data_IF_295510011528
#
_entry.id   IF_295510011528
#
_cell.length_a   1.000
_cell.length_b   1.000
_cell.length_c   1.000
_cell.angle_alpha   90.00
_cell.angle_beta   90.00
_cell.angle_gamma   90.00
#
_symmetry.space_group_name_H-M   'P 1'
#
loop_
_entity.id
_entity.type
_entity.pdbx_description
1 polymer ?
#
# COMPACT_ATOMS: atom_id res chain seq x y z
N UNK A 1 -5.53 -13.36 -16.18
CA UNK A 1 -5.60 -11.85 -15.44
C UNK A 1 -4.72 -11.00 -16.23
N UNK A 2 -4.64 -9.92 -15.99
CA UNK A 2 -3.87 -8.80 -16.37
C UNK A 2 -2.70 -8.37 -15.45
N UNK A 3 -1.84 -8.04 -15.67
CA UNK A 3 -0.84 -7.42 -14.50
C UNK A 3 -1.42 -6.14 -14.14
N UNK A 4 -1.73 -5.67 -13.28
CA UNK A 4 -1.74 -4.15 -12.78
C UNK A 4 -0.13 -3.88 -12.61
N UNK A 5 0.58 -4.32 -12.07
CA UNK A 5 1.74 -3.70 -11.33
C UNK A 5 2.85 -5.20 -12.29
N UNK A 6 4.07 -4.53 -13.06
CA UNK A 6 5.47 -5.39 -13.24
C UNK A 6 6.13 -4.78 -12.95
N UNK A 7 6.97 -5.31 -11.89
CA UNK A 7 8.73 -4.81 -12.14
C UNK A 7 9.54 -5.94 -12.65
N UNK A 8 10.75 -5.21 -13.41
CA UNK A 8 11.85 -6.24 -13.75
C UNK A 8 13.00 -5.81 -13.33
N UNK A 9 13.46 -7.02 -13.12
CA UNK A 9 14.90 -6.52 -12.84
C UNK A 9 15.34 -5.24 -12.21
N UNK A 10 14.46 -5.25 -11.45
CA UNK A 10 15.38 -3.37 -10.07
C UNK A 10 16.14 -3.71 -9.28
N UNK A 11 17.18 -2.78 -9.55
CA UNK A 11 18.05 -2.64 -8.89
C UNK A 11 18.85 -1.36 -8.25
N UNK A 12 18.76 -1.27 -7.22
CA UNK A 12 19.11 0.24 -6.60
C UNK A 12 20.43 -0.26 -5.90
N UNK A 13 21.41 0.74 -5.65
CA UNK A 13 22.95 0.68 -4.78
C UNK A 13 22.72 2.38 -4.39
N UNK A 14 23.98 2.10 -2.70
CA UNK A 14 23.88 2.98 -2.36
C UNK A 14 25.43 2.77 -1.61
N UNK A 15 26.30 3.80 -2.21
CA UNK A 15 27.63 3.79 -1.50
C UNK A 15 28.44 2.50 -1.97
N UNK A 16 28.09 1.81 -3.13
CA UNK A 16 28.65 0.46 -3.41
C UNK A 16 27.72 -0.78 -2.78
N UNK A 17 26.65 -0.29 -1.73
CA UNK A 17 25.98 -1.55 -1.13
C UNK A 17 24.83 -1.53 -2.32
N UNK A 18 24.41 -2.76 -2.76
CA UNK A 18 23.30 -3.03 -3.32
C UNK A 18 22.18 -3.62 -2.56
N UNK A 19 20.97 -2.37 -2.21
CA UNK A 19 20.11 -2.70 -1.26
C UNK A 19 18.93 -3.32 -1.95
N UNK A 20 18.51 -3.22 -3.36
CA UNK A 20 17.87 -4.12 -4.54
C UNK A 20 18.81 -4.49 -5.41
N UNK A 21 18.96 -5.86 -5.95
CA UNK A 21 19.39 -6.18 -6.63
C UNK A 21 18.75 -7.39 -7.61
N UNK A 22 17.90 -7.17 -8.85
CA UNK A 22 17.51 -7.79 -9.76
C UNK A 22 16.26 -8.57 -9.11
N UNK A 23 15.10 -7.65 -8.44
CA UNK A 23 14.30 -8.15 -8.30
C UNK A 23 12.57 -8.24 -9.04
N UNK A 24 12.70 -8.89 -9.75
CA UNK A 24 11.22 -9.14 -10.84
C UNK A 24 9.75 -9.68 -10.45
N UNK A 25 8.54 -9.27 -10.15
CA UNK A 25 7.76 -9.72 -10.01
C UNK A 25 6.36 -9.16 -10.43
N UNK A 26 5.06 -9.83 -10.68
CA UNK A 26 3.86 -8.88 -11.15
C UNK A 26 2.62 -9.01 -10.07
N UNK A 27 2.04 -8.14 -9.83
CA UNK A 27 1.09 -8.03 -9.64
C UNK A 27 0.02 -8.11 -10.47
N UNK A 28 -1.49 -8.98 -10.00
CA UNK A 28 -2.46 -9.24 -11.12
C UNK A 28 -3.79 -8.03 -10.50
N UNK A 29 -4.71 -7.92 -11.29
CA UNK A 29 -5.94 -7.10 -11.01
C UNK A 29 -6.64 -7.84 -10.21
N UNK A 30 -7.14 -6.89 -8.85
CA UNK A 30 -7.96 -7.70 -7.67
C UNK A 30 -6.76 -8.81 -6.82
N UNK A 31 -5.91 -8.67 -6.78
CA UNK A 31 -4.74 -9.13 -6.29
C UNK A 31 -3.83 -8.62 -4.79
N UNK A 32 -4.31 -9.15 -3.72
CA UNK A 32 -3.96 -9.03 -2.39
C UNK A 32 -1.98 -9.30 -2.13
N UNK A 33 -0.85 -8.90 -2.77
CA UNK A 33 0.62 -9.00 -2.82
C UNK A 33 0.96 -9.40 -1.27
N UNK A 34 1.70 -10.36 -0.30
CA UNK A 34 2.45 -9.65 0.44
C UNK A 34 3.55 -9.58 0.26
N UNK A 35 4.99 -8.23 0.32
CA UNK A 35 5.96 -8.39 0.43
C UNK A 35 6.67 -8.32 2.44
N UNK A 36 7.03 -9.44 2.93
CA UNK A 36 8.47 -9.77 3.87
C UNK A 36 9.41 -10.18 3.54
N UNK A 37 10.31 -10.21 4.51
CA UNK A 37 11.88 -10.22 4.86
C UNK A 37 12.16 -9.69 5.88
N UNK A 38 13.38 -10.20 6.36
CA UNK A 38 14.11 -9.70 7.50
C UNK A 38 14.32 -8.05 7.11
N UNK A 39 14.73 -7.36 8.55
CA UNK A 39 15.15 -6.07 8.23
C UNK A 39 16.38 -5.38 7.69
N UNK A 40 16.39 -4.61 6.98
CA UNK A 40 17.40 -4.21 5.53
C UNK A 40 17.54 -5.10 4.58
N UNK A 41 16.29 -5.95 4.06
CA UNK A 41 16.32 -7.00 3.13
C UNK A 41 16.34 -6.31 1.64
N UNK A 42 15.67 -4.37 1.82
CA UNK A 42 15.61 -4.22 0.34
C UNK A 42 13.67 -3.67 0.58
N UNK A 43 13.10 -4.07 1.20
CA UNK A 43 12.04 -3.72 1.04
C UNK A 43 11.13 -2.06 0.63
N UNK A 44 11.62 -1.46 1.63
CA UNK A 44 11.34 -0.13 1.78
C UNK A 44 11.86 0.46 0.44
N UNK A 45 13.62 -0.01 0.14
CA UNK A 45 14.03 0.59 -0.87
C UNK A 45 13.44 0.19 -1.94
N UNK A 46 12.84 -1.14 -2.33
CA UNK A 46 12.15 -1.64 -3.57
C UNK A 46 10.81 -0.77 -3.72
N UNK A 47 10.04 -0.48 -2.84
CA UNK A 47 8.73 0.23 -2.57
C UNK A 47 8.86 1.58 -3.09
N UNK A 48 10.05 2.00 -2.61
CA UNK A 48 10.49 3.67 -3.15
C UNK A 48 11.12 3.89 -4.16
N UNK A 49 11.52 2.93 -4.90
CA UNK A 49 11.74 2.63 -6.40
C UNK A 49 10.20 2.71 -6.79
N UNK A 50 9.25 1.86 -6.80
CA UNK A 50 8.07 2.28 -7.48
C UNK A 50 7.40 3.09 -7.42
N UNK A 51 7.70 3.31 -5.89
CA UNK A 51 7.04 4.49 -6.20
C UNK A 51 7.44 5.94 -6.37
N UNK A 52 8.35 5.93 -6.92
CA UNK A 52 8.90 7.01 -7.60
C UNK A 52 9.95 7.69 -6.39
N UNK A 53 9.63 7.63 -5.71
CA UNK A 53 11.02 8.20 -4.71
C UNK A 53 12.60 8.23 -4.40
N UNK A 54 12.61 6.92 -5.13
CA UNK A 54 13.73 6.90 -5.30
C UNK A 54 14.19 6.34 -7.06
N UNK A 55 15.05 6.84 -7.60
CA UNK A 55 15.39 6.59 -9.25
C UNK A 55 15.80 5.11 -8.76
N UNK A 56 15.45 4.10 -9.44
CA UNK A 56 16.20 3.11 -9.76
C UNK A 56 17.55 3.18 -10.72
N UNK A 57 18.53 2.31 -10.00
CA UNK A 57 19.69 2.04 -10.86
C UNK A 57 20.19 1.07 -12.39
N UNK A 58 18.84 0.68 -12.38
CA UNK A 58 18.47 -0.27 -13.41
C UNK A 58 17.20 -0.90 -13.35
N UNK A 59 16.22 -1.37 -14.16
CA UNK A 59 15.56 -2.45 -14.66
C UNK A 59 14.30 -1.14 -14.79
N UNK A 60 13.13 -1.78 -14.94
CA UNK A 60 11.53 -1.26 -14.94
C UNK A 60 10.52 -1.35 -14.37
N UNK A 61 9.78 -0.76 -14.04
CA UNK A 61 8.45 -0.71 -13.44
C UNK A 61 7.36 -0.33 -14.58
N UNK A 62 6.41 -1.18 -14.70
CA UNK A 62 4.91 -0.88 -15.55
C UNK A 62 3.69 -0.80 -14.67
N UNK A 63 2.89 0.00 -14.81
CA UNK A 63 0.92 0.28 -14.23
C UNK A 63 0.87 0.22 -15.48
N UNK A 64 -0.46 -0.89 -15.94
CA UNK A 64 -0.94 -1.25 -16.43
C UNK A 64 -0.66 -1.26 -17.83
N UNK A 65 0.76 -1.24 -17.87
CA UNK A 65 1.44 -2.16 -18.98
C UNK A 65 2.31 -0.71 -19.45
N UNK A 66 2.19 0.45 -18.94
CA UNK A 66 2.82 1.69 -19.22
C UNK A 66 3.80 1.66 -18.21
N UNK A 67 5.19 2.19 -18.92
CA UNK A 67 6.19 2.35 -17.92
C UNK A 67 6.45 3.23 -17.34
N UNK A 68 6.87 2.77 -16.28
CA UNK A 68 6.79 4.50 -15.15
C UNK A 68 7.73 4.37 -14.25
N UNK A 69 9.18 3.90 -14.49
CA UNK A 69 10.45 3.86 -14.29
C UNK A 69 10.69 5.79 -13.94
N UNK A 70 10.86 5.55 -12.30
CA UNK A 70 11.50 7.22 -12.90
C UNK A 70 10.60 8.49 -12.72
N UNK A 71 9.23 8.24 -12.85
CA UNK A 71 8.16 9.25 -12.67
C UNK A 71 7.82 10.04 -10.77
N UNK A 72 7.75 11.26 -11.32
CA UNK A 72 7.41 11.13 -9.79
C UNK A 72 6.79 10.97 -8.66
N UNK A 73 6.28 10.53 -7.82
CA UNK A 73 4.64 10.18 -7.15
C UNK A 73 3.56 10.92 -7.12
N UNK A 74 4.02 11.93 -7.54
CA UNK A 74 2.50 13.57 -8.25
C UNK A 74 2.06 12.35 -9.56
N UNK A 75 2.93 11.89 -10.29
CA UNK A 75 2.46 11.46 -11.75
C UNK A 75 2.19 10.16 -11.20
N UNK A 76 2.53 9.11 -10.55
CA UNK A 76 2.03 7.68 -10.28
C UNK A 76 0.36 7.79 -9.49
N UNK A 77 0.55 9.14 -8.97
CA UNK A 77 -0.76 9.22 -8.26
C UNK A 77 -2.20 9.71 -9.26
N UNK A 78 -1.65 10.05 -10.34
CA UNK A 78 -2.54 10.47 -11.64
C UNK A 78 -2.54 9.41 -12.52
N UNK A 79 -1.79 8.18 -12.22
CA UNK A 79 -2.24 6.89 -13.08
C UNK A 79 -3.17 6.26 -12.10
N UNK A 80 -3.33 6.39 -10.93
CA UNK A 80 -4.04 5.67 -10.10
C UNK A 80 -3.38 4.71 -8.86
N UNK A 81 -1.91 5.15 -8.94
CA UNK A 81 -0.58 4.55 -8.01
C UNK A 81 -1.23 5.14 -6.29
N UNK A 82 -1.75 4.26 -5.62
CA UNK A 82 -1.61 4.92 -3.61
C UNK A 82 -0.60 4.48 -2.90
N UNK A 83 -0.34 5.40 -2.01
CA UNK A 83 0.29 4.43 -1.16
C UNK A 83 -0.12 5.01 0.69
N UNK A 84 -0.31 4.39 1.37
CA UNK A 84 0.13 4.70 2.63
C UNK A 84 1.01 5.14 2.98
N UNK A 85 1.48 5.87 4.31
CA UNK A 85 2.99 6.45 4.26
C UNK A 85 3.40 5.23 6.04
N UNK A 86 4.71 4.89 6.04
CA UNK A 86 4.82 4.11 7.66
C UNK A 86 4.38 5.17 8.95
N UNK A 87 4.57 6.26 8.62
CA UNK A 87 4.16 7.46 9.65
C UNK A 87 2.76 8.13 8.86
N UNK A 88 1.32 7.79 10.30
CA UNK A 88 0.17 8.07 9.96
C UNK A 88 0.74 9.95 9.20
N UNK A 89 -0.64 9.57 8.45
CA UNK A 89 -0.43 10.94 7.32
C UNK A 89 -1.97 11.57 7.67
N UNK A 90 -2.38 11.25 8.85
CA UNK A 90 -3.83 11.99 9.04
C UNK A 90 -3.64 13.33 9.63
N UNK A 91 -4.55 14.37 9.46
CA UNK A 91 -4.32 16.19 9.37
C UNK A 91 -5.13 15.92 10.73
N UNK A 92 -4.51 15.93 12.10
CA UNK A 92 -4.90 16.13 13.14
C UNK A 92 -6.30 16.95 13.52
N UNK A 93 -5.85 18.26 12.82
CA UNK A 93 -7.21 19.29 13.60
C UNK A 93 -8.44 18.89 12.24
N UNK A 94 -8.38 17.96 11.05
CA UNK A 94 -9.31 17.92 10.31
C UNK A 94 -10.26 16.71 11.02
N UNK A 95 -11.02 16.97 10.71
CA UNK A 95 -12.03 15.93 10.85
C UNK A 95 -12.58 14.42 10.40
N UNK A 96 -12.04 13.54 10.11
CA UNK A 96 -12.34 12.21 9.70
C UNK A 96 -12.67 12.06 8.34
N UNK A 97 -14.44 12.64 8.09
CA UNK A 97 -14.68 13.42 6.74
C UNK A 97 -13.37 14.06 6.17
N UNK A 98 -13.44 15.36 6.75
CA UNK A 98 -12.66 16.11 5.91
C UNK A 98 -10.99 15.70 5.61
N UNK A 99 -10.50 14.28 6.17
CA UNK A 99 -9.58 13.85 5.78
C UNK A 99 -9.53 13.15 4.63
N UNK A 100 -11.00 11.83 4.43
CA UNK A 100 -11.05 11.73 3.45
C UNK A 100 -11.64 12.13 2.27
N UNK A 101 -11.75 13.52 2.41
CA UNK A 101 -12.35 14.27 1.24
C UNK A 101 -10.95 15.09 0.34
N UNK A 102 -10.37 15.31 1.74
CA UNK A 102 -8.72 15.74 1.03
C UNK A 102 -7.86 14.78 0.29
N UNK A 103 -8.30 13.77 1.00
CA UNK A 103 -7.39 12.50 0.28
C UNK A 103 -7.99 12.06 -1.36
N UNK A 104 -9.33 12.27 -1.32
CA UNK A 104 -9.78 12.34 -2.60
C UNK A 104 -9.83 13.20 -3.24
N UNK A 105 -9.59 14.91 -3.38
CA UNK A 105 -8.69 15.55 -3.87
C UNK A 105 -7.34 15.41 -4.73
N UNK A 106 -6.67 15.00 -3.96
CA UNK A 106 -5.32 14.40 -4.55
C UNK A 106 -5.49 13.58 -5.50
N UNK A 107 -6.34 12.52 -6.22
CA UNK A 107 -6.32 12.08 -7.18
C UNK A 107 -7.02 12.54 -8.38
N UNK A 108 -8.36 13.70 -8.11
CA UNK A 108 -8.65 14.60 -8.79
C UNK A 108 -7.70 15.95 -9.57
N UNK A 109 -7.09 15.23 -10.70
CA UNK A 109 -5.96 15.83 -11.93
C UNK A 109 -6.16 17.40 -12.39
N UNK A 110 -7.23 17.98 -12.04
CA UNK A 110 -7.54 19.22 -12.59
C UNK A 110 -7.61 20.07 -11.64
N UNK A 111 -6.83 21.21 -11.87
CA UNK A 111 -6.53 22.32 -11.27
C UNK A 111 -7.57 23.22 -11.46
N UNK A 112 -8.52 23.32 -12.65
CA UNK A 112 -9.72 24.12 -12.83
C UNK A 112 -10.64 23.43 -12.35
N UNK A 113 -10.71 21.91 -11.97
CA UNK A 113 -11.88 21.77 -11.45
C UNK A 113 -12.24 21.77 -10.22
N UNK A 114 -11.20 22.11 -9.40
CA UNK A 114 -11.03 22.67 -7.95
C UNK A 114 -11.58 23.77 -7.44
N UNK A 115 -11.09 24.98 -8.91
CA UNK A 115 -11.33 26.24 -8.73
C UNK A 115 -13.26 26.58 -8.73
N UNK A 116 -13.75 25.48 -9.96
CA UNK A 116 -14.99 25.90 -10.18
C UNK A 116 -16.34 24.95 -9.34
N UNK A 117 -15.81 24.58 -8.14
CA UNK A 117 -16.35 24.04 -7.15
C UNK A 117 -17.33 22.93 -7.70
N UNK A 118 -17.30 22.08 -8.61
CA UNK A 118 -17.99 21.14 -9.29
C UNK A 118 -17.92 19.71 -8.68
N UNK A 119 -17.40 19.14 -7.85
CA UNK A 119 -17.07 18.26 -7.32
C UNK A 119 -16.79 17.66 -5.87
N UNK A 120 -17.51 18.75 -5.00
CA UNK A 120 -17.54 18.41 -3.50
C UNK A 120 -18.95 17.76 -2.84
N UNK A 121 -20.09 17.50 -3.47
CA UNK A 121 -20.95 16.25 -3.38
C UNK A 121 -20.37 14.67 -3.86
N UNK A 122 -19.55 14.62 -4.94
CA UNK A 122 -19.44 13.25 -5.14
C UNK A 122 -18.07 12.48 -3.74
N UNK A 123 -17.22 14.10 -3.93
CA UNK A 123 -16.50 13.42 -3.14
C UNK A 123 -17.06 13.37 -1.47
N UNK A 124 -17.99 14.17 -1.17
CA UNK A 124 -18.61 14.13 0.04
C UNK A 124 -19.16 12.34 0.23
N UNK A 125 -19.83 11.57 -0.91
CA UNK A 125 -20.63 10.61 -0.97
C UNK A 125 -19.38 9.24 -1.25
N UNK A 126 -18.31 9.69 -1.75
CA UNK A 126 -17.43 8.62 -1.67
C UNK A 126 -16.55 8.76 -0.85
N UNK A 127 -16.74 9.99 0.67
CA UNK A 127 -16.06 9.92 1.97
C UNK A 127 -16.96 8.76 2.51
N UNK A 128 -18.26 9.29 2.41
CA UNK A 128 -19.26 8.44 3.81
C UNK A 128 -19.03 7.29 3.39
N UNK A 129 -19.07 6.68 1.68
CA UNK A 129 -18.75 5.34 1.49
C UNK A 129 -17.62 4.26 1.91
N UNK A 130 -16.58 5.54 2.47
CA UNK A 130 -15.38 5.02 2.69
C UNK A 130 -15.39 4.41 4.79
N UNK A 131 -15.81 5.48 4.98
CA UNK A 131 -16.32 5.93 6.30
C UNK A 131 -16.95 4.70 6.77
N UNK A 132 -18.08 4.54 6.07
CA UNK A 132 -19.00 3.71 6.30
C UNK A 132 -18.22 1.76 6.11
N UNK A 133 -17.58 2.21 4.99
CA UNK A 133 -16.87 0.85 4.73
C UNK A 133 -15.92 0.16 5.87
N UNK A 134 -15.09 1.35 6.58
CA UNK A 134 -14.10 1.22 7.27
C UNK A 134 -14.88 1.08 8.90
N UNK A 135 -15.91 1.37 9.24
CA UNK A 135 -16.56 1.20 10.38
C UNK A 135 -16.34 2.49 11.21
N UNK A 136 -15.78 3.78 10.81
CA UNK A 136 -15.57 4.80 10.97
C UNK A 136 -16.95 6.08 10.78
N UNK A 137 -18.77 5.74 11.20
CA UNK A 137 -20.02 6.05 11.09
C UNK A 137 -19.61 7.16 12.37
N UNK A 138 -19.51 6.78 13.16
CA UNK A 138 -19.00 6.89 14.99
C UNK A 138 -18.50 8.23 15.12
N UNK A 139 -17.23 8.28 13.77
CA UNK A 139 -16.24 9.08 14.41
C UNK A 139 -16.18 10.50 13.20
N UNK A 140 -16.87 9.99 12.15
CA UNK A 140 -16.85 10.92 11.05
C UNK A 140 -16.77 12.57 11.32
N UNK A 141 -17.62 12.88 12.02
CA UNK A 141 -16.84 14.41 12.82
C UNK A 141 -16.24 15.10 13.93
N UNK A 142 -15.64 13.63 14.21
CA UNK A 142 -14.48 13.67 15.18
C UNK A 142 -13.30 14.41 14.74
N UNK A 143 -12.17 14.91 15.14
CA UNK A 143 -10.73 15.19 14.73
C UNK A 143 -9.98 13.78 14.74
N UNK A 144 -9.43 13.77 13.68
CA UNK A 144 -8.43 13.26 13.58
C UNK A 144 -7.34 12.54 14.44
N UNK A 145 -6.88 13.95 14.75
CA UNK A 145 -6.03 14.10 16.21
C UNK A 145 -6.08 13.13 17.54
N UNK A 146 -7.82 13.50 17.87
CA UNK A 146 -8.30 12.86 19.21
C UNK A 146 -8.62 11.34 19.20
N UNK A 147 -8.48 10.31 17.92
CA UNK A 147 -8.69 9.09 17.53
C UNK A 147 -7.51 8.71 18.34
N UNK A 148 -7.99 7.06 18.82
CA UNK A 148 -6.80 6.24 18.94
C UNK A 148 -5.50 5.65 17.55
N UNK A 149 -4.58 5.37 18.19
CA UNK A 149 -3.49 4.88 17.27
C UNK A 149 -4.49 4.10 16.07
N UNK A 150 -5.35 3.13 16.64
CA UNK A 150 -5.83 2.19 15.36
C UNK A 150 -6.81 2.69 14.85
N UNK A 151 -7.52 3.35 15.60
CA UNK A 151 -8.89 4.39 14.70
C UNK A 151 -8.06 5.43 13.84
N UNK A 152 -6.78 5.99 13.52
CA UNK A 152 -5.78 6.25 12.72
C UNK A 152 -5.57 5.61 11.72
N UNK A 153 -4.37 4.47 11.85
CA UNK A 153 -4.29 3.23 11.33
C UNK A 153 -5.50 2.76 10.01
N UNK A 154 -6.88 3.03 10.84
CA UNK A 154 -7.47 2.78 10.11
C UNK A 154 -8.08 4.08 8.89
N UNK A 155 -8.04 5.00 9.24
CA UNK A 155 -8.54 6.39 8.98
C UNK A 155 -7.72 6.53 7.71
N UNK A 156 -6.17 6.48 7.78
CA UNK A 156 -4.81 6.30 6.80
C UNK A 156 -5.04 5.22 5.55
N UNK A 157 -5.51 3.76 6.23
CA UNK A 157 -5.88 2.89 5.09
C UNK A 157 -7.58 3.12 4.64
N UNK A 158 -8.30 4.20 4.67
CA UNK A 158 -9.33 4.24 4.14
C UNK A 158 -8.47 5.59 3.21
N UNK A 159 -7.95 6.59 3.78
CA UNK A 159 -7.77 7.73 2.80
C UNK A 159 -6.48 6.80 1.13
N UNK A 160 -6.17 5.57 1.82
CA UNK A 160 -5.28 5.29 0.50
C UNK A 160 -6.47 5.07 -0.73
N UNK A 161 -7.31 4.17 -0.32
CA UNK A 161 -8.16 3.98 -1.11
C UNK A 161 -9.48 4.97 -1.47
N UNK A 162 -9.11 6.20 -1.13
CA UNK A 162 -9.96 7.23 -1.13
C UNK A 162 -9.65 7.74 -3.10
N UNK A 163 -10.38 7.80 -4.18
CA UNK A 163 -10.76 8.03 -5.26
C UNK A 163 -10.40 6.91 -6.63
N UNK A 164 -10.35 5.53 -5.49
CA UNK A 164 -10.68 3.82 -6.13
C UNK A 164 -9.31 4.06 -7.30
N UNK A 165 -8.58 4.37 -6.62
CA UNK A 165 -7.06 3.85 -6.95
C UNK A 165 -6.57 2.16 -7.87
N UNK A 166 -6.07 2.05 -8.87
CA UNK A 166 -5.62 0.95 -9.16
C UNK A 166 -4.52 0.03 -8.54
N UNK A 167 -3.84 0.57 -7.87
CA UNK A 167 -2.79 0.28 -7.39
C UNK A 167 -2.89 1.00 -6.08
N UNK A 168 -2.58 0.17 -4.93
CA UNK A 168 -2.49 0.54 -3.19
C UNK A 168 -1.32 0.19 -2.80
N UNK A 169 0.15 0.68 -2.37
CA UNK A 169 0.84 0.35 -1.17
C UNK A 169 0.81 0.32 -0.05
N UNK A 170 0.79 -0.36 0.58
CA UNK A 170 0.29 -0.56 2.39
C UNK A 170 1.74 -1.29 3.06
N UNK A 171 2.28 0.57 3.66
CA UNK A 171 3.63 0.50 4.30
C UNK A 171 3.37 0.07 5.87
N UNK A 172 3.73 -1.15 6.27
CA UNK A 172 3.67 -1.79 7.23
C UNK A 172 2.14 -1.45 8.43
N UNK A 173 0.83 -1.67 7.87
CA UNK A 173 -0.59 -1.02 8.22
C UNK A 173 -0.29 -1.48 9.45
N UNK A 174 0.05 -2.96 9.82
CA UNK A 174 -0.10 -3.79 11.12
C UNK A 174 0.75 -2.82 12.05
N UNK A 175 1.61 -2.21 11.77
CA UNK A 175 2.68 -1.77 12.88
C UNK A 175 2.19 -0.60 13.93
N UNK A 176 2.13 -1.01 15.25
CA UNK A 176 1.99 -0.43 16.57
C UNK A 176 0.08 -0.50 16.81
N UNK A 177 -0.79 -1.48 16.12
CA UNK A 177 -2.18 -1.64 16.30
C UNK A 177 -1.96 -3.10 17.27
N UNK A 178 -3.25 -3.00 18.07
CA UNK A 178 -3.88 -3.93 18.97
C UNK A 178 -4.21 -5.25 18.11
N UNK A 179 -4.28 -5.88 19.07
CA UNK A 179 -4.97 -7.19 18.21
C UNK A 179 -6.45 -7.33 17.96
N UNK A 180 -7.13 -6.42 18.43
CA UNK A 180 -8.59 -6.18 17.78
C UNK A 180 -8.59 -5.52 16.55
N UNK A 181 -7.93 -4.58 16.71
CA UNK A 181 -8.06 -3.47 15.78
C UNK A 181 -7.52 -3.67 14.42
N UNK A 182 -6.11 -5.11 14.46
CA UNK A 182 -5.64 -5.52 13.60
C UNK A 182 -6.72 -6.86 12.80
N UNK A 183 -7.58 -7.23 13.68
CA UNK A 183 -8.64 -7.85 13.09
C UNK A 183 -9.30 -7.10 12.27
N UNK A 184 -9.79 -5.88 13.04
CA UNK A 184 -10.88 -5.21 12.14
C UNK A 184 -10.15 -4.81 11.04
N UNK A 185 -9.07 -4.15 10.97
CA UNK A 185 -8.10 -3.76 9.90
C UNK A 185 -8.07 -4.86 8.76
N UNK A 186 -7.64 -5.95 8.91
CA UNK A 186 -7.54 -7.07 8.33
C UNK A 186 -9.20 -7.39 7.70
N UNK A 187 -10.12 -7.31 8.15
CA UNK A 187 -11.66 -7.46 7.75
C UNK A 187 -12.12 -6.42 6.64
N UNK A 188 -11.40 -5.31 7.37
CA UNK A 188 -11.48 -3.88 5.67
C UNK A 188 -10.72 -4.16 4.77
N UNK A 189 -9.43 -4.20 4.99
CA UNK A 189 -8.73 -4.52 3.95
C UNK A 189 -9.18 -5.99 2.83
N UNK A 190 -9.27 -7.16 3.43
CA UNK A 190 -10.46 -8.03 2.76
C UNK A 190 -11.49 -7.87 1.93
N UNK A 191 -12.97 -7.40 2.75
CA UNK A 191 -13.37 -6.39 2.09
C UNK A 191 -13.30 -6.09 1.14
N UNK A 192 -12.73 -5.14 1.14
CA UNK A 192 -12.11 -3.73 -0.25
C UNK A 192 -11.87 -4.71 -1.08
N UNK A 193 -11.01 -5.30 -1.12
CA UNK A 193 -10.74 -6.45 -2.07
C UNK A 193 -11.63 -7.12 -2.76
N UNK A 194 -12.38 -8.04 -2.07
CA UNK A 194 -13.04 -8.54 -2.56
C UNK A 194 -14.52 -8.00 -3.02
N UNK A 195 -15.50 -7.06 -2.49
CA UNK A 195 -16.16 -6.30 -2.85
C UNK A 195 -15.62 -5.47 -4.06
N UNK A 196 -14.45 -4.70 -4.55
CA UNK A 196 -14.35 -3.62 -5.10
C UNK A 196 -12.67 -4.13 -5.63
N UNK A 197 -12.66 -4.90 -6.03
CA UNK A 197 -11.67 -5.99 -6.74
C UNK A 197 -10.09 -4.76 -6.48
N UNK A 198 -10.06 -4.32 -5.05
CA UNK A 198 -9.14 -3.61 -5.20
C UNK A 198 -7.85 -4.26 -5.39
N UNK A 199 -6.58 -3.96 -5.96
CA UNK A 199 -5.64 -4.66 -6.32
C UNK A 199 -4.70 -3.76 -5.10
N UNK A 200 -3.38 -4.62 -4.12
CA UNK A 200 -2.55 -3.88 -3.66
C UNK A 200 -1.60 -4.92 -2.79
N UNK A 201 -0.59 -4.13 -2.52
CA UNK A 201 0.62 -4.63 -2.04
C UNK A 201 1.01 -4.06 -0.70
N UNK A 202 1.10 -5.45 0.28
CA UNK A 202 1.25 -5.00 1.46
C UNK A 202 2.80 -5.20 1.87
N UNK A 203 3.82 -5.08 2.56
CA UNK A 203 5.11 -4.57 2.94
C UNK A 203 4.32 -4.88 4.96
N UNK A 204 4.91 -6.16 5.38
CA UNK A 204 4.73 -6.11 6.51
C UNK A 204 5.73 -7.16 6.92
N UNK A 205 5.98 -6.69 8.23
CA UNK A 205 6.52 -7.90 9.15
C UNK A 205 5.97 -8.86 10.28
N UNK A 206 4.59 -8.63 10.39
CA UNK A 206 3.75 -9.46 10.91
C UNK A 206 3.32 -10.86 10.23
N UNK A 207 3.69 -11.95 10.46
CA UNK A 207 3.53 -12.67 9.49
C UNK A 207 2.27 -13.52 9.85
N UNK A 208 1.74 -13.58 10.63
CA UNK A 208 0.04 -14.05 10.80
C UNK A 208 -0.71 -13.32 9.77
N UNK A 209 -0.64 -11.94 10.00
CA UNK A 209 -1.17 -10.85 9.19
C UNK A 209 -1.15 -11.10 7.56
N UNK A 210 -0.07 -11.14 7.61
CA UNK A 210 0.42 -11.32 6.12
C UNK A 210 -0.48 -12.87 5.57
N UNK A 211 0.33 -13.58 6.55
CA UNK A 211 -0.20 -15.38 5.67
C UNK A 211 -2.14 -15.48 5.99
N UNK A 212 -2.49 -14.46 6.38
CA UNK A 212 -3.94 -14.30 7.04
C UNK A 212 -5.18 -13.51 5.71
N UNK A 213 -4.14 -12.91 5.27
CA UNK A 213 -4.49 -11.59 4.48
C UNK A 213 -4.11 -11.66 2.59
N UNK A 214 -2.86 -12.36 2.61
CA UNK A 214 -3.04 -12.09 1.43
C UNK A 214 -2.89 -13.12 0.14
N UNK A 215 -2.90 -13.13 -0.85
CA UNK A 215 -3.44 -14.71 -1.45
C UNK A 215 -2.04 -15.12 -2.28
N UNK A 216 -1.04 -14.09 -2.71
CA UNK A 216 0.42 -14.06 -2.30
C UNK A 216 1.23 -13.72 -1.85
N UNK A 217 2.42 -14.47 -1.69
CA UNK A 217 3.72 -13.52 -0.68
C UNK A 217 4.62 -14.03 -1.25
N UNK A 218 5.59 -12.58 -1.21
CA UNK A 218 7.10 -12.25 -1.76
C UNK A 218 7.70 -12.07 -0.82
N UNK A 219 9.19 -13.10 -0.77
CA UNK A 219 9.88 -12.87 0.42
C UNK A 219 11.24 -12.74 -0.65
N UNK A 220 11.76 -11.32 0.40
CA UNK A 220 13.13 -10.82 -0.28
C UNK A 220 14.10 -11.09 1.27
N UNK A 221 15.26 -11.31 0.42
CA UNK A 221 16.27 -11.33 1.35
C UNK A 221 17.80 -11.22 0.81
N UNK A 222 18.52 -10.01 1.44
CA UNK A 222 20.07 -9.92 0.59
C UNK A 222 19.47 -8.76 -0.66
N UNK A 223 18.61 -8.29 -0.56
CA UNK A 223 18.17 -7.73 -2.07
C UNK A 223 17.58 -7.89 -2.94
N UNK A 224 17.36 -9.24 -2.78
CA UNK A 224 16.54 -10.10 -3.92
C UNK A 224 15.63 -10.75 -3.83
N UNK A 225 14.72 -11.32 -4.35
CA UNK A 225 13.38 -12.60 -3.88
C UNK A 225 13.91 -13.76 -4.20
N UNK A 226 13.73 -14.18 -2.53
CA UNK A 226 14.18 -15.68 -1.90
C UNK A 226 13.18 -16.50 -2.61
N UNK A 227 11.16 -15.95 -2.21
CA UNK A 227 10.75 -16.69 -2.60
C UNK A 227 9.11 -15.96 -3.17
N UNK A 228 8.53 -16.80 -3.96
CA UNK A 228 7.10 -15.86 -4.08
C UNK A 228 6.25 -17.47 -4.52
N UNK A 229 4.82 -17.19 -3.69
CA UNK A 229 4.18 -18.56 -4.05
C UNK A 229 2.90 -17.98 -2.93
N UNK A 230 2.03 -18.81 -2.84
CA UNK A 230 1.10 -19.40 -1.60
C UNK A 230 1.40 -18.93 -0.36
N UNK A 231 1.06 -18.93 0.46
CA UNK A 231 1.12 -18.35 2.23
C UNK A 231 1.73 -19.76 2.47
N UNK A 232 1.08 -21.11 2.43
CA UNK A 232 1.31 -22.21 3.20
C UNK A 232 2.60 -22.67 1.89
N UNK A 233 2.70 -22.31 1.01
CA UNK A 233 3.93 -23.19 0.42
C UNK A 233 5.30 -21.98 0.92
N UNK A 234 4.95 -20.71 0.86
CA UNK A 234 6.36 -19.67 1.43
C UNK A 234 6.57 -20.15 3.10
N UNK A 235 5.69 -20.24 3.79
CA UNK A 235 5.53 -20.68 5.04
C UNK A 235 6.78 -22.24 5.29
N UNK A 236 6.40 -22.90 4.66
CA UNK A 236 6.57 -24.24 4.39
C UNK A 236 8.32 -24.40 3.76
N UNK A 237 8.63 -22.81 2.97
CA UNK A 237 10.05 -23.07 2.37
C UNK A 237 11.60 -22.82 3.05
N UNK A 238 12.71 -24.04 3.42
CA UNK A 238 13.36 -24.21 4.19
C UNK A 238 14.55 -22.66 3.64
N UNK A 239 14.66 -22.36 2.55
CA UNK A 239 15.39 -21.41 2.66
C UNK A 239 14.80 -19.99 3.60
N UNK A 240 13.33 -19.79 3.36
CA UNK A 240 12.47 -18.46 4.29
C UNK A 240 12.68 -18.89 5.18
N UNK A 241 12.47 -20.16 6.05
CA UNK A 241 12.71 -20.44 7.65
C UNK A 241 14.22 -19.98 7.86
N UNK A 242 15.03 -20.28 7.13
CA UNK A 242 16.84 -20.26 7.38
C UNK A 242 16.60 -18.39 7.64
N UNK A 243 16.40 -17.93 6.17
CA UNK A 243 16.63 -16.31 6.08
C UNK A 243 15.78 -15.31 7.69
N UNK A 244 14.43 -16.12 8.49
CA UNK A 244 13.97 -15.40 9.44
C UNK A 244 14.83 -15.82 10.84
N UNK A 245 15.37 -17.63 11.05
CA UNK A 245 15.84 -18.03 12.38
C UNK A 245 17.35 -17.64 12.00
N UNK A 246 17.87 -17.34 10.63
CA UNK A 246 19.81 -16.68 11.32
C UNK A 246 20.00 -15.65 11.39
N UNK A 247 19.28 -14.84 12.04
CA UNK A 247 19.23 -13.59 12.66
C UNK A 247 18.77 -12.95 13.84
#
# INVERSE_FOLDING_TARGET
MTAVLEVSDIKKSFGGIAAVNGVSFDVREGEILGLIGPNGCGKSTLFNCILGQLTPSGGEVKVDGKVVTGLRPSELNRLGVSRTFQLLQVFPKLSVRENLILAGQEHQGNMLSRLLGASDAGLTDAANQMIGFFKLDHLAGEQAGGLSYGQQKLLDAAMAFMGGPRLVLLDEPAGGVNPSMLADLKERLSAINREKNATFVVIEHNMDFVMSLCSRVMVMAEGKVLAIGRPEEVRANPAVIEAYLGH
#
